data_IF_955552006288
#
_entry.id   IF_955552006288
#
_cell.length_a   1.000
_cell.length_b   1.000
_cell.length_c   1.000
_cell.angle_alpha   90.00
_cell.angle_beta   90.00
_cell.angle_gamma   90.00
#
_symmetry.space_group_name_H-M   'P 1'
#
loop_
_entity.id
_entity.type
_entity.pdbx_description
1 polymer ?
#
# COMPACT_ATOMS: atom_id res chain seq x y z
N UNK A 1 15.02 -33.12 -6.09
CA UNK A 1 15.00 -31.76 -5.87
C UNK A 1 13.73 -30.88 -5.46
N UNK A 2 12.45 -31.28 -5.28
CA UNK A 2 11.35 -30.83 -4.88
C UNK A 2 11.00 -30.21 -3.92
N UNK A 3 11.68 -31.14 -2.99
CA UNK A 3 11.24 -30.68 -1.04
C UNK A 3 11.64 -29.51 -1.01
N UNK A 4 12.78 -28.66 -1.34
CA UNK A 4 13.28 -27.18 -1.27
C UNK A 4 12.12 -26.15 -1.50
N UNK A 5 11.66 -26.39 -2.97
CA UNK A 5 10.77 -25.43 -3.53
C UNK A 5 9.58 -25.80 -2.55
N UNK A 6 8.76 -26.77 -2.16
CA UNK A 6 7.91 -26.64 -1.94
C UNK A 6 7.85 -26.00 0.02
N UNK A 7 8.96 -26.28 0.59
CA UNK A 7 9.54 -25.52 1.65
C UNK A 7 9.25 -24.11 1.70
N UNK A 8 10.11 -23.22 0.58
CA UNK A 8 10.14 -22.26 0.01
C UNK A 8 9.05 -21.56 -0.25
N UNK A 9 8.12 -21.93 -1.02
CA UNK A 9 6.50 -21.90 -1.52
C UNK A 9 5.96 -21.55 -0.10
N UNK A 10 5.85 -22.97 0.81
CA UNK A 10 4.58 -22.94 1.71
C UNK A 10 4.85 -21.90 3.09
N UNK A 11 6.51 -21.84 3.40
CA UNK A 11 6.99 -20.25 3.66
C UNK A 11 6.59 -19.20 3.46
N UNK A 12 6.82 -18.66 2.02
CA UNK A 12 6.46 -18.03 1.15
C UNK A 12 4.85 -17.75 1.60
N UNK A 13 4.52 -18.08 1.29
CA UNK A 13 2.50 -18.44 1.15
C UNK A 13 2.08 -17.60 2.32
N UNK A 14 2.48 -18.72 3.89
CA UNK A 14 2.11 -18.18 4.79
C UNK A 14 2.82 -16.98 5.45
N UNK A 15 4.01 -16.57 5.17
CA UNK A 15 4.16 -15.50 5.59
C UNK A 15 3.41 -14.36 4.81
N UNK A 16 3.05 -14.14 3.57
CA UNK A 16 2.40 -13.76 2.67
C UNK A 16 0.96 -13.61 3.33
N UNK A 17 0.11 -14.45 3.49
CA UNK A 17 -1.35 -14.70 4.58
C UNK A 17 -1.07 -13.65 5.59
N UNK A 18 -0.08 -13.88 6.85
CA UNK A 18 0.14 -13.08 7.84
C UNK A 18 0.17 -11.71 7.68
N UNK A 19 1.33 -11.42 6.60
CA UNK A 19 1.55 -9.91 6.62
C UNK A 19 0.20 -9.16 5.54
N UNK A 20 -0.52 -9.89 4.64
CA UNK A 20 -1.64 -9.90 4.37
C UNK A 20 -2.75 -9.46 5.23
N UNK A 21 -2.91 -10.56 6.11
CA UNK A 21 -3.93 -10.21 7.37
C UNK A 21 -3.61 -9.35 8.52
N UNK A 22 -2.19 -9.13 8.56
CA UNK A 22 -2.16 -7.81 9.62
C UNK A 22 -2.05 -6.43 8.72
N UNK A 23 -2.38 -6.22 7.19
CA UNK A 23 -3.10 -5.14 6.67
C UNK A 23 -3.85 -5.42 6.49
N UNK A 24 -4.81 -6.15 6.57
CA UNK A 24 -6.15 -5.86 6.48
C UNK A 24 -6.89 -5.64 7.57
N UNK A 25 -6.34 -6.04 8.69
CA UNK A 25 -6.76 -5.44 10.40
C UNK A 25 -6.81 -4.62 10.42
N UNK A 26 -4.94 -4.06 10.03
CA UNK A 26 -4.79 -2.52 10.03
C UNK A 26 -5.53 -1.21 9.06
N UNK A 27 -5.69 -1.81 7.83
CA UNK A 27 -7.09 -1.28 7.14
C UNK A 27 -8.71 -0.98 7.93
N UNK A 28 -9.08 -2.46 8.26
CA UNK A 28 -10.30 -2.16 8.96
C UNK A 28 -10.36 -2.01 10.39
N UNK A 29 -9.17 -1.18 10.61
CA UNK A 29 -8.95 -0.11 12.01
C UNK A 29 -9.10 1.21 11.51
N UNK A 30 -8.46 1.56 10.50
CA UNK A 30 -8.53 2.81 9.84
C UNK A 30 -10.02 3.42 9.29
N UNK A 31 -10.71 2.00 8.45
CA UNK A 31 -12.22 2.04 8.33
C UNK A 31 -13.40 2.06 9.21
N UNK A 32 -12.83 1.69 10.27
CA UNK A 32 -13.88 1.33 11.42
C UNK A 32 -14.64 2.91 12.26
N UNK A 33 -14.43 3.83 11.85
CA UNK A 33 -14.76 4.88 12.43
C UNK A 33 -16.23 5.51 11.08
N UNK A 34 -15.94 5.41 10.28
CA UNK A 34 -16.75 5.49 9.56
C UNK A 34 -17.63 4.30 8.83
N UNK A 35 -17.41 2.97 9.49
CA UNK A 35 -18.69 1.73 8.93
C UNK A 35 -19.45 1.83 10.06
N UNK A 36 -18.96 2.67 11.76
CA UNK A 36 -20.00 3.11 12.63
C UNK A 36 -20.55 4.21 12.65
N UNK A 37 -20.39 5.40 11.57
CA UNK A 37 -20.84 6.86 11.77
C UNK A 37 -22.53 6.21 10.79
N UNK A 38 -23.27 6.63 11.16
CA UNK A 38 -24.79 6.33 10.49
C UNK A 38 -24.90 7.50 9.31
N UNK A 39 -23.85 8.71 9.34
CA UNK A 39 -24.19 9.55 8.37
C UNK A 39 -23.21 9.24 6.77
N UNK A 40 -22.41 8.15 7.17
CA UNK A 40 -21.59 7.24 5.88
C UNK A 40 -22.40 6.07 5.41
N UNK A 41 -22.34 6.33 4.23
CA UNK A 41 -22.87 5.22 3.25
C UNK A 41 -21.63 4.11 3.19
N UNK A 42 -22.37 2.77 2.79
CA UNK A 42 -21.03 2.08 3.53
C UNK A 42 -20.88 1.45 1.47
N UNK A 43 -21.81 1.80 1.24
CA UNK A 43 -21.10 2.36 -0.23
C UNK A 43 -19.91 3.46 -0.76
N UNK A 44 -20.17 4.56 0.38
CA UNK A 44 -18.80 5.41 0.10
C UNK A 44 -17.42 4.73 0.62
N UNK A 45 -17.47 3.50 1.66
CA UNK A 45 -16.40 3.19 2.19
C UNK A 45 -15.75 2.47 1.00
N UNK A 46 -16.73 1.16 0.62
CA UNK A 46 -15.70 0.30 -0.54
C UNK A 46 -15.05 0.41 -1.27
N UNK A 47 -15.12 1.98 -2.27
CA UNK A 47 -13.75 1.84 -2.65
C UNK A 47 -12.74 1.83 -2.28
N UNK A 48 -12.57 2.29 -0.54
CA UNK A 48 -11.76 2.85 0.44
C UNK A 48 -10.78 1.56 0.64
N UNK A 49 -11.83 0.67 1.19
CA UNK A 49 -11.68 -0.76 1.49
C UNK A 49 -10.69 -1.77 0.34
N UNK A 50 -10.81 -1.55 -0.99
CA UNK A 50 -10.38 -1.78 -2.16
C UNK A 50 -8.91 -1.49 -2.55
N UNK A 51 -9.07 -0.25 -2.30
CA UNK A 51 -7.74 0.59 -2.39
C UNK A 51 -6.35 0.03 -0.65
N UNK A 52 -7.51 -0.24 -0.13
CA UNK A 52 -6.61 -0.99 1.21
C UNK A 52 -6.02 -2.21 1.02
N UNK A 53 -7.22 -2.84 0.44
CA UNK A 53 -6.49 -4.46 0.58
C UNK A 53 -5.75 -4.14 -1.20
N UNK A 54 -5.54 -3.37 -2.04
CA UNK A 54 -5.14 -3.67 -3.05
C UNK A 54 -3.47 -3.18 -1.98
N UNK A 55 -3.23 -2.08 -1.04
CA UNK A 55 -2.18 -1.91 -0.75
C UNK A 55 -1.69 -3.10 0.10
N UNK A 56 -2.68 -3.40 0.94
CA UNK A 56 -1.76 -4.79 2.00
C UNK A 56 -1.79 -6.00 1.03
N UNK A 57 -2.21 -6.76 -0.05
CA UNK A 57 -1.84 -7.28 -1.35
C UNK A 57 -0.07 -7.05 -1.44
N UNK A 58 0.23 -5.68 -2.01
CA UNK A 58 1.67 -5.34 -2.17
C UNK A 58 2.45 -4.99 -1.08
N UNK A 59 1.65 -4.87 -0.24
CA UNK A 59 2.82 -5.00 0.91
C UNK A 59 2.97 -6.72 1.35
N UNK A 60 1.93 -7.30 1.13
CA UNK A 60 2.26 -9.24 1.21
C UNK A 60 3.24 -9.37 0.98
N UNK A 61 2.76 -9.02 -0.82
CA UNK A 61 4.28 -9.57 -2.08
C UNK A 61 5.41 -9.12 -1.61
N UNK A 62 5.25 -8.06 -1.23
CA UNK A 62 6.92 -7.49 -1.27
C UNK A 62 7.95 -7.79 -0.26
N UNK A 63 7.01 -7.91 1.49
CA UNK A 63 7.49 -8.48 2.52
C UNK A 63 7.09 -9.89 2.69
N UNK A 64 6.57 -10.26 2.60
CA UNK A 64 5.66 -11.78 2.59
C UNK A 64 6.71 -12.86 1.97
N UNK A 65 6.98 -12.72 0.75
CA UNK A 65 7.49 -13.22 -0.35
C UNK A 65 9.26 -13.50 0.27
N UNK A 66 10.10 -12.30 0.39
CA UNK A 66 11.30 -12.93 1.09
C UNK A 66 11.50 -13.26 2.37
N UNK A 67 10.40 -12.90 2.96
CA UNK A 67 10.52 -13.10 4.55
C UNK A 67 10.13 -14.59 4.34
N UNK A 68 9.30 -15.46 3.82
CA UNK A 68 9.10 -16.51 4.25
C UNK A 68 10.32 -17.46 3.40
N UNK A 69 10.48 -17.05 2.06
CA UNK A 69 11.73 -18.11 1.59
C UNK A 69 12.86 -17.69 2.49
N UNK A 70 13.79 -16.24 3.00
CA UNK A 70 14.07 -16.69 4.31
C UNK A 70 13.81 -17.81 5.22
N UNK A 71 12.87 -17.52 5.84
CA UNK A 71 12.77 -18.96 7.00
C UNK A 71 12.55 -20.51 6.76
N UNK A 72 11.79 -20.26 4.91
CA UNK A 72 11.95 -21.85 4.41
C UNK A 72 13.44 -21.99 4.08
N UNK A 73 14.08 -21.39 3.77
CA UNK A 73 15.64 -21.64 3.75
C UNK A 73 16.30 -22.01 4.83
N UNK A 74 15.90 -21.26 6.22
CA UNK A 74 16.64 -21.02 7.20
C UNK A 74 16.47 -22.82 7.62
N UNK A 75 15.32 -23.09 8.02
CA UNK A 75 14.68 -24.15 8.08
C UNK A 75 15.69 -25.48 7.21
N UNK A 76 15.62 -25.11 6.40
CA UNK A 76 16.28 -26.38 5.48
C UNK A 76 18.24 -26.34 5.78
N UNK A 77 18.61 -25.37 5.91
CA UNK A 77 19.85 -25.35 6.42
C UNK A 77 20.05 -25.86 8.14
N UNK A 78 19.25 -26.01 9.02
CA UNK A 78 18.97 -26.05 10.41
C UNK A 78 18.91 -27.67 10.39
N UNK A 79 18.32 -28.06 9.40
CA UNK A 79 17.83 -29.90 9.10
C UNK A 79 19.41 -30.64 8.95
N UNK A 80 19.86 -30.04 8.31
CA UNK A 80 21.44 -30.14 7.32
C UNK A 80 21.01 -30.67 6.07
N UNK A 81 19.89 -30.51 5.65
CA UNK A 81 19.42 -31.04 3.82
C UNK A 81 20.26 -30.09 3.42
N UNK A 82 20.74 -29.33 3.87
CA UNK A 82 21.41 -28.09 2.93
C UNK A 82 22.77 -28.58 2.49
N UNK A 83 23.66 -29.16 3.56
CA UNK A 83 24.58 -29.43 3.99
C UNK A 83 24.98 -30.76 2.93
N UNK A 84 24.01 -31.90 3.06
CA UNK A 84 24.12 -32.81 2.57
C UNK A 84 24.47 -32.85 1.42
N UNK A 85 23.29 -32.18 0.75
CA UNK A 85 23.49 -31.59 -1.18
C UNK A 85 24.46 -30.62 -1.40
N UNK A 86 25.30 -29.88 -0.75
CA UNK A 86 26.36 -29.26 -0.85
C UNK A 86 27.62 -29.63 -1.10
N UNK A 87 27.50 -31.37 -0.14
CA UNK A 87 28.22 -32.43 0.02
C UNK A 87 28.27 -33.04 -1.20
N UNK A 88 26.81 -33.39 -2.34
CA UNK A 88 27.09 -34.06 -3.65
C UNK A 88 27.35 -33.43 -4.81
N UNK A 89 27.86 -31.87 -4.06
CA UNK A 89 28.22 -31.03 -5.31
C UNK A 89 27.38 -30.23 -5.84
N UNK A 90 25.94 -29.93 -5.28
CA UNK A 90 24.98 -29.12 -5.36
C UNK A 90 24.78 -27.77 -5.41
N UNK A 91 24.83 -26.66 -6.52
CA UNK A 91 25.05 -25.35 -6.29
C UNK A 91 23.85 -24.89 -5.33
N UNK A 92 24.60 -23.64 -4.06
CA UNK A 92 22.95 -22.96 -3.21
C UNK A 92 22.14 -21.90 -4.99
N UNK A 93 22.86 -22.13 -5.65
CA UNK A 93 22.04 -21.20 -6.87
C UNK A 93 21.51 -22.26 -7.59
N UNK A 94 21.33 -23.39 -8.19
CA UNK A 94 20.62 -24.35 -8.96
C UNK A 94 19.29 -24.90 -7.59
N UNK A 95 19.93 -24.87 -6.50
CA UNK A 95 18.72 -25.24 -5.66
C UNK A 95 17.66 -24.18 -5.47
N UNK A 96 17.55 -23.04 -5.27
CA UNK A 96 17.45 -21.53 -5.56
C UNK A 96 16.53 -21.50 -6.78
N UNK A 97 17.10 -21.68 -7.85
CA UNK A 97 16.66 -21.70 -9.17
C UNK A 97 15.53 -22.76 -9.13
N UNK A 98 15.20 -23.79 -8.57
CA UNK A 98 14.23 -24.73 -8.46
C UNK A 98 13.16 -23.92 -8.06
N UNK A 99 12.65 -23.02 -7.11
CA UNK A 99 12.04 -22.16 -6.35
C UNK A 99 11.40 -21.31 -7.31
N UNK A 100 12.12 -21.08 -8.47
CA UNK A 100 11.74 -19.34 -9.36
C UNK A 100 10.29 -19.60 -9.85
N UNK A 101 9.46 -21.01 -10.67
CA UNK A 101 8.74 -21.01 -11.04
C UNK A 101 7.61 -20.33 -10.31
N UNK A 102 7.68 -21.73 -8.57
CA UNK A 102 6.42 -21.14 -7.56
C UNK A 102 6.18 -19.61 -7.33
N UNK A 103 7.25 -18.87 -7.69
CA UNK A 103 7.38 -17.65 -6.79
C UNK A 103 6.95 -16.81 -8.11
N UNK A 104 7.12 -17.08 -9.31
CA UNK A 104 6.60 -16.88 -10.46
C UNK A 104 5.36 -16.47 -10.76
N UNK A 105 5.10 -17.90 -9.95
CA UNK A 105 3.29 -18.18 -10.18
C UNK A 105 2.65 -16.92 -9.16
N UNK A 106 3.41 -16.63 -7.92
CA UNK A 106 2.73 -15.93 -7.16
C UNK A 106 2.72 -14.32 -7.69
N UNK A 107 3.97 -14.29 -8.08
CA UNK A 107 3.91 -12.63 -9.09
C UNK A 107 2.76 -12.65 -9.92
N UNK A 108 2.48 -13.33 -10.76
CA UNK A 108 1.79 -13.26 -11.67
C UNK A 108 0.53 -13.13 -11.18
N UNK A 109 -0.19 -14.08 -10.21
CA UNK A 109 -1.17 -14.16 -9.35
C UNK A 109 -1.28 -12.52 -8.49
N UNK A 110 -0.32 -12.03 -7.55
CA UNK A 110 -0.67 -10.49 -6.82
C UNK A 110 -0.61 -9.55 -8.57
N UNK A 111 -0.20 -9.85 -9.64
CA UNK A 111 -0.45 -8.73 -10.47
C UNK A 111 -1.95 -8.76 -10.86
N UNK A 112 -2.82 -10.16 -11.11
CA UNK A 112 -3.93 -10.12 -11.55
C UNK A 112 -4.39 -9.57 -10.76
N UNK A 113 -4.32 -9.70 -9.19
CA UNK A 113 -5.47 -9.14 -8.33
C UNK A 113 -5.13 -7.88 -8.27
N UNK A 114 -3.72 -6.98 -8.71
CA UNK A 114 -3.77 -5.81 -8.54
C UNK A 114 -4.29 -5.15 -9.86
N UNK A 115 -4.36 -6.15 -10.80
CA UNK A 115 -4.55 -5.17 -12.13
C UNK A 115 -6.72 -5.32 -11.50
N UNK A 116 -7.25 -6.30 -10.94
CA UNK A 116 -8.23 -6.59 -10.54
C UNK A 116 -8.88 -5.38 -9.71
N UNK A 117 -8.48 -4.98 -9.04
CA UNK A 117 -8.46 -3.89 -7.66
C UNK A 117 -7.72 -2.77 -7.77
N UNK A 118 -7.02 -2.41 -8.42
CA UNK A 118 -5.97 -1.53 -8.08
C UNK A 118 -6.88 -0.28 -9.10
N UNK A 119 -7.51 -0.41 -9.93
CA UNK A 119 -8.03 0.44 -11.25
C UNK A 119 -8.28 2.22 -10.67
N UNK A 120 -8.61 2.17 -9.67
CA UNK A 120 -8.73 3.70 -8.97
C UNK A 120 -7.91 4.74 -8.08
N UNK A 121 -6.98 4.21 -8.29
CA UNK A 121 -5.26 5.07 -6.93
C UNK A 121 -5.07 6.00 -8.08
N UNK A 122 -5.14 5.70 -9.51
CA UNK A 122 -3.81 6.29 -10.68
C UNK A 122 -4.14 7.83 -10.35
N UNK A 123 -5.44 8.10 -10.57
CA UNK A 123 -6.39 9.79 -10.29
C UNK A 123 -7.03 9.93 -9.50
N UNK A 124 -6.19 10.28 -7.88
CA UNK A 124 -7.16 11.03 -6.82
C UNK A 124 -8.08 11.73 -7.06
N UNK A 125 -8.46 12.81 -8.13
CA UNK A 125 -9.86 13.54 -8.61
C UNK A 125 -11.04 12.49 -9.00
N UNK A 126 -10.37 11.53 -9.87
CA UNK A 126 -11.58 10.53 -10.62
C UNK A 126 -12.33 9.72 -9.10
N UNK A 127 -11.33 9.36 -8.29
CA UNK A 127 -11.59 8.64 -7.10
C UNK A 127 -12.75 9.53 -6.09
N UNK A 128 -12.27 10.69 -5.79
CA UNK A 128 -13.34 11.17 -5.16
C UNK A 128 -14.54 12.57 -5.86
N UNK A 129 -14.79 12.11 -6.98
CA UNK A 129 -15.83 11.85 -8.36
C UNK A 129 -17.00 10.69 -8.16
N UNK A 130 -16.08 9.58 -8.09
CA UNK A 130 -16.77 8.15 -7.80
C UNK A 130 -17.21 8.44 -6.50
N UNK A 131 -16.54 8.90 -5.37
CA UNK A 131 -17.34 9.14 -3.84
C UNK A 131 -18.35 10.07 -3.76
N UNK A 132 -18.33 11.25 -4.01
CA UNK A 132 -19.25 12.11 -4.68
C UNK A 132 -20.30 11.42 -5.43
N UNK A 133 -20.32 10.83 -6.48
CA UNK A 133 -21.48 10.23 -7.10
C UNK A 133 -21.95 9.30 -5.96
N UNK A 134 -21.01 8.41 -5.68
CA UNK A 134 -22.00 7.27 -4.99
C UNK A 134 -22.72 7.93 -3.67
N UNK A 135 -21.99 9.19 -2.82
CA UNK A 135 -22.82 9.72 -1.62
C UNK A 135 -24.23 10.29 -2.06
N UNK A 136 -23.93 11.09 -3.67
CA UNK A 136 -25.32 11.43 -4.40
C UNK A 136 -26.48 10.41 -4.50
N UNK A 137 -26.12 9.36 -5.25
CA UNK A 137 -26.91 8.26 -5.64
C UNK A 137 -27.50 7.41 -4.45
N UNK A 138 -26.83 7.72 -3.05
CA UNK A 138 -27.62 6.93 -2.00
C UNK A 138 -28.51 8.82 -1.27
N UNK A 139 -27.97 9.42 -1.68
CA UNK A 139 -28.72 10.38 -1.70
C UNK A 139 -30.02 10.76 -2.07
N UNK A 140 -30.13 10.06 -3.00
CA UNK A 140 -30.99 10.46 -3.82
C UNK A 140 -31.83 9.21 -3.83
N UNK A 141 -31.87 8.36 -3.29
CA UNK A 141 -32.42 7.22 -2.65
C UNK A 141 -33.67 7.53 -1.45
N UNK A 142 -32.95 7.98 -0.68
CA UNK A 142 -34.10 8.38 0.06
C UNK A 142 -35.10 8.67 0.25
N UNK A 143 -35.70 8.18 1.27
CA UNK A 143 -37.23 8.62 1.54
C UNK A 143 -37.97 9.51 2.46
N UNK A 144 -36.57 9.68 3.65
CA UNK A 144 -36.61 10.67 4.69
C UNK A 144 -35.56 11.65 4.79
N UNK A 145 -35.42 13.35 5.20
CA UNK A 145 -34.87 13.93 5.11
C UNK A 145 -33.54 13.05 6.09
N UNK A 146 -32.67 13.24 5.55
CA UNK A 146 -31.17 12.64 5.98
C UNK A 146 -30.01 13.46 5.41
N UNK A 147 -28.95 13.13 6.05
CA UNK A 147 -27.13 13.73 5.46
C UNK A 147 -26.44 12.33 5.10
N UNK A 148 -25.31 11.89 3.71
CA UNK A 148 -24.65 11.45 3.44
C UNK A 148 -23.23 12.24 3.46
N UNK A 149 -22.62 11.49 4.52
CA UNK A 149 -20.79 12.20 4.54
C UNK A 149 -20.60 11.92 3.41
N UNK A 150 -19.18 12.48 2.76
CA UNK A 150 -18.27 11.74 2.05
C UNK A 150 -17.18 12.38 2.36
N UNK A 151 -16.46 11.21 3.70
CA UNK A 151 -15.49 11.76 4.68
C UNK A 151 -14.05 12.46 3.85
N UNK A 152 -13.61 12.06 2.82
CA UNK A 152 -12.44 12.38 2.54
C UNK A 152 -12.49 13.16 1.39
N UNK A 153 -13.46 13.94 1.00
CA UNK A 153 -13.64 15.64 0.97
C UNK A 153 -13.90 16.44 1.83
N UNK A 154 -14.82 15.52 2.77
CA UNK A 154 -14.84 16.90 4.11
C UNK A 154 -16.82 17.53 3.38
N UNK A 155 -17.17 17.01 3.08
CA UNK A 155 -18.32 17.35 2.42
C UNK A 155 -19.61 16.13 2.80
N UNK A 156 -20.70 17.04 2.41
CA UNK A 156 -22.34 16.23 3.28
C UNK A 156 -23.27 16.48 2.13
N UNK A 157 -23.54 15.49 1.77
CA UNK A 157 -24.59 15.30 0.64
C UNK A 157 -26.41 15.56 1.65
N UNK A 158 -26.94 16.68 1.25
CA UNK A 158 -28.51 17.00 2.03
C UNK A 158 -29.40 16.16 1.14
N UNK A 159 -30.23 15.20 1.81
CA UNK A 159 -31.28 14.56 1.03
C UNK A 159 -32.75 14.67 1.62
N UNK A 160 -33.35 15.53 0.72
CA UNK A 160 -34.76 15.44 1.13
C UNK A 160 -35.66 15.03 -0.17
N UNK A 161 -36.54 14.79 0.04
CA UNK A 161 -37.76 13.22 -0.04
C UNK A 161 -38.23 14.82 -1.37
N UNK A 162 -38.25 14.11 -2.58
CA UNK A 162 -38.63 14.80 -3.61
C UNK A 162 -37.72 16.20 -4.29
N UNK A 163 -36.90 15.82 -3.63
CA UNK A 163 -35.84 17.27 -4.40
C UNK A 163 -34.47 17.14 -4.64
N UNK A 164 -33.89 17.31 -5.44
CA UNK A 164 -32.60 16.89 -6.31
C UNK A 164 -31.67 17.33 -4.80
N UNK A 165 -30.79 15.84 -4.51
CA UNK A 165 -29.47 16.59 -3.10
C UNK A 165 -28.40 17.62 -3.76
N UNK A 166 -28.43 18.07 -2.57
CA UNK A 166 -27.28 19.38 -2.37
C UNK A 166 -26.18 18.81 -1.48
N UNK A 167 -24.82 19.15 -2.32
CA UNK A 167 -23.78 19.04 -1.69
C UNK A 167 -23.61 20.18 -0.23
N UNK A 168 -22.97 20.35 0.93
CA UNK A 168 -22.82 20.90 1.83
C UNK A 168 -21.53 20.90 2.25
N UNK A 169 -20.94 22.21 2.85
CA UNK A 169 -19.53 22.09 3.42
C UNK A 169 -18.77 23.08 4.02
N UNK A 170 -17.47 23.08 4.27
CA UNK A 170 -16.93 24.46 4.51
C UNK A 170 -15.85 25.05 3.19
N UNK A 171 -15.87 26.06 3.42
CA UNK A 171 -15.15 27.05 2.52
C UNK A 171 -13.97 26.78 3.27
N UNK A 172 -12.65 26.49 2.55
CA UNK A 172 -11.37 26.51 2.87
C UNK A 172 -10.97 27.96 3.15
N UNK A 173 -10.15 28.16 4.04
CA UNK A 173 -9.28 29.68 3.71
C UNK A 173 -11.00 30.53 4.44
N UNK A 174 -11.81 30.72 4.87
CA UNK A 174 -12.82 31.12 5.20
C UNK A 174 -13.02 30.59 6.86
N UNK A 175 -12.89 31.37 7.85
CA UNK A 175 -13.14 31.62 8.90
C UNK A 175 -14.30 30.53 9.39
N UNK A 176 -14.48 29.25 10.54
CA UNK A 176 -15.50 28.41 10.72
C UNK A 176 -16.81 28.74 10.46
N UNK A 177 -17.02 30.31 9.93
CA UNK A 177 -18.28 30.53 9.77
C UNK A 177 -19.28 31.17 8.30
N UNK A 178 -18.25 30.58 7.21
CA UNK A 178 -18.71 30.22 6.29
C UNK A 178 -19.06 28.92 5.74
N UNK A 179 -20.22 28.43 5.44
CA UNK A 179 -20.81 27.27 4.61
C UNK A 179 -21.11 27.79 3.60
N UNK A 180 -21.02 26.64 2.72
CA UNK A 180 -21.87 26.55 1.12
C UNK A 180 -22.46 25.46 0.88
N UNK A 181 -23.86 25.56 -0.01
CA UNK A 181 -24.60 24.88 -0.43
C UNK A 181 -24.05 24.86 -2.13
N UNK A 182 -24.05 23.54 -2.54
CA UNK A 182 -24.44 23.44 -4.24
C UNK A 182 -25.24 22.45 -4.67
N UNK A 183 -25.76 22.60 -5.48
CA UNK A 183 -26.23 21.35 -6.55
C UNK A 183 -25.71 20.22 -7.29
N UNK A 184 -24.54 20.75 -7.13
CA UNK A 184 -22.84 19.94 -7.71
C UNK A 184 -21.58 20.26 -7.41
N UNK A 185 -20.51 19.02 -6.84
CA UNK A 185 -19.48 19.12 -6.43
C UNK A 185 -18.73 18.29 -7.55
N UNK A 186 -17.65 18.98 -8.55
CA UNK A 186 -17.10 18.36 -9.99
C UNK A 186 -15.46 18.61 -9.01
N UNK A 187 -14.78 17.59 -8.97
CA UNK A 187 -13.51 18.16 -8.15
C UNK A 187 -13.03 17.80 -9.97
N UNK A 188 -11.73 18.50 -9.89
CA UNK A 188 -10.01 18.36 -11.00
C UNK A 188 -9.53 16.89 -10.93
N UNK A 189 -9.16 16.27 -11.57
CA UNK A 189 -8.52 15.29 -11.65
C UNK A 189 -7.04 14.97 -10.87
N UNK A 190 -6.63 16.43 -10.46
CA UNK A 190 -5.55 16.79 -9.62
C UNK A 190 -6.20 17.40 -8.80
N UNK A 191 -7.35 17.55 -8.47
CA UNK A 191 -7.71 18.12 -7.16
C UNK A 191 -7.42 19.77 -6.53
N UNK A 192 -6.95 20.39 -7.83
CA UNK A 192 -6.63 21.65 -7.33
C UNK A 192 -7.82 22.61 -7.80
N UNK A 193 -8.59 21.99 -8.43
CA UNK A 193 -9.75 22.99 -8.95
C UNK A 193 -11.50 22.11 -8.32
N UNK A 194 -12.17 23.01 -8.15
CA UNK A 194 -13.39 22.57 -7.60
C UNK A 194 -14.54 23.53 -8.46
N UNK A 195 -15.36 22.49 -9.30
CA UNK A 195 -16.70 23.18 -10.15
C UNK A 195 -18.05 22.94 -9.67
N UNK A 196 -18.64 23.94 -8.87
CA UNK A 196 -19.57 23.79 -8.47
C UNK A 196 -20.87 24.36 -9.06
N UNK A 197 -21.84 24.13 -8.92
CA UNK A 197 -23.12 24.51 -9.60
C UNK A 197 -24.36 25.14 -9.01
N UNK A 198 -25.05 25.97 -8.99
CA UNK A 198 -26.24 26.92 -7.95
C UNK A 198 -25.32 26.78 -6.88
N UNK A 199 -24.43 27.76 -6.61
CA UNK A 199 -23.76 27.67 -5.42
C UNK A 199 -24.47 28.52 -4.09
N UNK A 200 -24.81 28.06 -3.06
CA UNK A 200 -25.29 29.50 -2.21
C UNK A 200 -23.84 29.46 -1.06
N UNK A 201 -23.36 30.60 -0.73
CA UNK A 201 -22.45 30.64 0.58
C UNK A 201 -23.20 31.89 1.19
N UNK A 202 -23.20 31.12 2.75
CA UNK A 202 -23.65 31.75 3.91
C UNK A 202 -23.05 31.89 4.73
N UNK A 203 -22.49 33.46 4.81
CA UNK A 203 -21.33 33.64 6.35
C UNK A 203 -22.04 34.08 7.41
N UNK A 204 -21.87 33.52 8.51
CA UNK A 204 -22.64 33.87 9.57
C UNK A 204 -20.91 34.79 11.19
N UNK A 205 -21.29 35.99 10.80
CA UNK A 205 -20.20 36.38 11.46
C UNK A 205 -20.31 36.54 13.34
N UNK A 206 -19.25 35.83 13.99
CA UNK A 206 -19.28 35.62 15.36
C UNK A 206 -20.05 36.82 15.90
N UNK A 207 -20.56 37.85 15.80
CA UNK A 207 -20.84 39.68 16.35
C UNK A 207 -21.80 39.84 16.25
N UNK A 208 -22.81 39.39 15.58
CA UNK A 208 -24.36 39.69 15.12
C UNK A 208 -24.63 40.42 14.51
N UNK A 209 -25.09 40.90 13.29
CA UNK A 209 -25.68 41.79 12.94
C UNK A 209 -25.77 41.50 10.91
N UNK A 210 -24.85 40.60 10.23
CA UNK A 210 -25.11 40.74 9.12
C UNK A 210 -24.26 39.72 8.84
N UNK A 211 -25.82 38.76 7.57
CA UNK A 211 -25.75 37.26 7.38
C UNK A 211 -25.39 37.82 5.88
N UNK A 212 -24.37 37.36 5.29
CA UNK A 212 -24.25 37.59 3.72
C UNK A 212 -24.60 36.05 3.23
N UNK A 213 -25.51 36.16 1.90
CA UNK A 213 -25.93 35.35 1.64
C UNK A 213 -25.57 35.59 -0.15
N UNK A 214 -24.92 34.85 -0.95
CA UNK A 214 -24.29 34.99 -1.95
C UNK A 214 -24.98 33.75 -2.86
N UNK A 215 -25.25 33.75 -3.93
CA UNK A 215 -26.33 32.62 -4.71
C UNK A 215 -25.43 32.92 -5.97
N UNK A 216 -24.79 32.02 -6.47
CA UNK A 216 -24.21 31.99 -8.03
C UNK A 216 -24.38 30.65 -8.69
N UNK A 217 -24.19 31.23 -10.46
CA UNK A 217 -24.82 29.72 -11.35
C UNK A 217 -24.14 28.56 -10.99
N UNK A 218 -22.66 29.15 -11.39
CA UNK A 218 -21.68 28.36 -11.21
C UNK A 218 -20.50 29.28 -10.49
N UNK A 219 -19.58 28.88 -9.62
CA UNK A 219 -18.55 28.99 -9.19
C UNK A 219 -16.91 27.84 -9.10
N UNK A 220 -16.27 28.27 -9.18
CA UNK A 220 -14.86 27.80 -9.45
C UNK A 220 -13.76 27.67 -8.83
N UNK A 221 -13.70 26.83 -7.40
CA UNK A 221 -12.45 27.37 -6.84
C UNK A 221 -11.42 26.78 -7.31
N UNK A 222 -10.14 27.49 -7.17
CA UNK A 222 -9.15 27.34 -7.41
C UNK A 222 -8.02 27.30 -6.62
N UNK A 223 -6.40 26.99 -6.99
CA UNK A 223 -5.56 27.23 -6.32
C UNK A 223 -5.73 26.00 -4.76
N UNK A 224 -6.44 24.79 -4.91
CA UNK A 224 -6.39 23.73 -3.45
C UNK A 224 -5.12 23.12 -3.35
N UNK A 225 -4.89 23.04 -1.86
CA UNK A 225 -3.88 22.29 -2.30
C UNK A 225 -4.17 20.52 -2.26
N UNK A 226 -3.32 20.41 -3.16
CA UNK A 226 -3.53 19.08 -4.53
C UNK A 226 -4.13 18.04 -2.83
N UNK A 227 -4.69 17.18 -2.81
CA UNK A 227 -5.30 16.19 -2.13
C UNK A 227 -5.06 14.85 -2.49
N UNK A 228 -3.47 14.28 -1.88
CA UNK A 228 -3.34 13.05 -2.54
C UNK A 228 -2.13 13.55 -3.64
N UNK A 229 -1.20 12.45 -3.58
CA UNK A 229 -0.48 11.83 -5.19
C UNK A 229 -0.91 11.32 -6.14
N UNK A 230 -0.82 11.82 -7.46
CA UNK A 230 -1.22 10.59 -8.66
C UNK A 230 -0.18 9.50 -8.47
N UNK A 231 -0.59 8.65 -8.58
CA UNK A 231 0.61 7.51 -8.41
C UNK A 231 1.20 7.81 -9.94
N UNK A 232 2.61 7.57 -10.26
CA UNK A 232 3.19 8.13 -11.56
C UNK A 232 3.21 6.76 -12.47
N UNK A 233 3.29 5.35 -11.57
CA UNK A 233 3.06 4.24 -12.78
C UNK A 233 1.62 4.00 -12.49
N UNK A 234 0.94 3.52 -13.73
CA UNK A 234 -0.03 3.01 -13.34
C UNK A 234 -0.05 1.62 -13.25
N UNK A 235 -1.01 1.00 -12.16
CA UNK A 235 -1.62 0.21 -11.58
C UNK A 235 -0.66 -1.03 -12.38
N UNK A 236 -0.96 -1.66 -13.31
CA UNK A 236 -0.10 -2.32 -13.97
C UNK A 236 1.56 -2.66 -14.12
N UNK A 237 1.90 -1.17 -14.35
CA UNK A 237 3.25 -1.40 -14.11
C UNK A 237 4.03 -1.52 -12.89
N UNK A 238 3.32 -0.86 -11.99
CA UNK A 238 3.60 -0.96 -10.54
C UNK A 238 3.58 -2.50 -9.74
N UNK A 239 2.51 -2.54 -10.16
CA UNK A 239 1.95 -4.29 -10.18
C UNK A 239 3.25 -5.53 -10.39
N UNK A 240 3.05 -4.90 -11.61
CA UNK A 240 4.53 -5.80 -12.03
C UNK A 240 6.34 -5.90 -11.54
N UNK A 241 6.40 -4.22 -11.37
CA UNK A 241 7.52 -3.70 -10.67
C UNK A 241 7.11 -4.75 -9.31
N UNK A 242 6.12 -4.47 -8.42
CA UNK A 242 6.06 -4.80 -7.18
C UNK A 242 6.53 -6.59 -7.49
N UNK A 243 6.04 -7.30 -8.40
CA UNK A 243 5.89 -8.69 -8.18
C UNK A 243 7.78 -8.87 -8.64
N UNK A 244 8.06 -8.92 -9.89
CA UNK A 244 9.70 -8.61 -9.79
C UNK A 244 10.47 -8.36 -8.82
N UNK A 245 10.36 -7.18 -7.79
CA UNK A 245 10.93 -6.81 -7.29
C UNK A 245 11.32 -7.85 -5.73
N UNK A 246 10.25 -8.42 -5.65
CA UNK A 246 9.54 -9.37 -4.58
C UNK A 246 10.34 -10.72 -4.94
N UNK A 247 10.07 -11.23 -6.28
CA UNK A 247 10.46 -12.53 -6.69
C UNK A 247 11.86 -12.33 -6.68
N UNK A 248 12.61 -11.22 -6.94
CA UNK A 248 14.32 -10.81 -6.60
C UNK A 248 14.77 -10.96 -5.45
N UNK A 249 13.79 -9.99 -4.30
CA UNK A 249 13.96 -10.62 -2.96
C UNK A 249 14.25 -11.96 -2.52
N UNK A 250 13.28 -12.64 -3.03
CA UNK A 250 12.88 -13.62 -2.48
C UNK A 250 13.83 -15.00 -2.89
N UNK A 251 14.64 -14.59 -4.28
CA UNK A 251 15.54 -15.80 -4.88
C UNK A 251 16.52 -15.10 -4.42
N UNK A 252 17.12 -13.67 -3.79
CA UNK A 252 18.16 -13.17 -3.49
C UNK A 252 18.55 -13.75 -1.75
N UNK A 253 17.47 -13.66 -1.36
CA UNK A 253 17.39 -13.95 0.72
C UNK A 253 17.41 -15.52 0.92
N UNK A 254 16.73 -15.96 0.00
CA UNK A 254 16.88 -17.67 -0.15
C UNK A 254 18.65 -17.91 0.12
N UNK A 255 18.94 -17.34 -1.51
CA UNK A 255 20.02 -17.60 -1.97
C UNK A 255 21.49 -17.17 -0.69
N UNK A 256 20.74 -16.05 -0.24
CA UNK A 256 22.31 -15.53 1.19
C UNK A 256 21.69 -16.58 2.27
N UNK A 257 20.59 -17.21 2.71
CA UNK A 257 20.51 -18.04 3.67
C UNK A 257 21.10 -18.84 3.61
N UNK A 258 21.24 -19.80 2.55
CA UNK A 258 21.60 -20.79 1.73
C UNK A 258 23.17 -20.86 2.12
N UNK A 259 23.94 -19.95 1.28
CA UNK A 259 25.22 -19.11 1.13
C UNK A 259 25.55 -18.91 2.28
N UNK A 260 25.43 -18.63 3.32
CA UNK A 260 25.77 -18.20 4.74
C UNK A 260 25.70 -19.24 6.03
N UNK A 261 24.90 -20.07 5.76
CA UNK A 261 24.75 -20.96 6.22
C UNK A 261 23.75 -20.21 7.79
N UNK A 262 22.67 -19.71 7.30
CA UNK A 262 22.36 -19.10 8.51
C UNK A 262 20.98 -20.36 8.89
N UNK A 263 20.92 -20.41 10.51
CA UNK A 263 20.64 -21.37 11.15
C UNK A 263 19.65 -20.47 12.02
N UNK A 264 19.96 -19.63 12.44
CA UNK A 264 19.22 -18.21 13.52
C UNK A 264 18.09 -17.95 12.84
N UNK A 265 16.55 -18.22 13.40
CA UNK A 265 15.02 -17.33 13.26
C UNK A 265 15.48 -16.41 13.06
N UNK A 266 16.19 -15.29 13.72
CA UNK A 266 16.55 -14.41 13.88
C UNK A 266 16.67 -13.62 12.67
N UNK A 267 18.48 -14.61 12.03
CA UNK A 267 18.67 -13.66 11.32
C UNK A 267 18.06 -13.78 10.06
N UNK A 268 17.20 -14.93 9.62
CA UNK A 268 16.36 -15.29 8.68
C UNK A 268 15.33 -14.33 8.16
N UNK A 269 14.92 -14.00 9.50
CA UNK A 269 13.82 -12.92 9.90
C UNK A 269 14.82 -11.57 9.45
N UNK A 270 15.64 -10.91 9.83
CA UNK A 270 16.49 -9.56 9.38
C UNK A 270 16.48 -9.78 8.14
N UNK A 271 17.13 -11.03 6.98
CA UNK A 271 17.64 -10.89 5.80
C UNK A 271 16.10 -11.01 5.18
N UNK A 272 14.76 -11.19 5.54
CA UNK A 272 14.00 -11.29 4.76
C UNK A 272 12.97 -10.05 5.02
N UNK A 273 13.23 -9.03 6.05
CA UNK A 273 12.13 -8.40 6.19
C UNK A 273 12.82 -6.69 6.11
N UNK A 274 14.41 -6.79 6.01
CA UNK A 274 14.79 -5.73 6.66
C UNK A 274 15.06 -4.96 5.01
N UNK A 275 15.49 -5.94 3.98
CA UNK A 275 15.62 -5.31 2.11
C UNK A 275 14.10 -5.11 1.83
N UNK A 276 13.30 -6.01 2.19
CA UNK A 276 11.68 -5.75 1.50
C UNK A 276 11.31 -4.66 2.26
N UNK A 277 11.48 -3.85 3.88
CA UNK A 277 11.39 -3.12 4.50
C UNK A 277 11.93 -1.56 3.49
N UNK A 278 13.25 -2.06 2.98
CA UNK A 278 13.84 -0.98 1.99
C UNK A 278 13.21 -0.45 0.81
N UNK A 279 12.54 -1.31 -0.01
CA UNK A 279 12.02 -0.99 -0.96
C UNK A 279 10.51 -0.67 -0.99
N UNK A 280 9.65 -0.95 -0.05
CA UNK A 280 8.69 -0.58 0.30
C UNK A 280 8.60 1.32 1.00
N UNK A 281 9.74 1.46 1.94
CA UNK A 281 10.43 2.85 1.74
C UNK A 281 10.42 3.46 1.07
N UNK A 282 10.99 3.36 0.01
CA UNK A 282 11.57 3.66 -1.65
C UNK A 282 10.43 3.62 -2.37
N UNK A 283 9.75 2.58 -2.36
CA UNK A 283 8.37 2.95 -3.37
C UNK A 283 7.53 4.36 -2.30
N UNK A 284 7.21 4.53 -0.97
CA UNK A 284 6.40 5.37 -0.46
C UNK A 284 7.09 6.42 -0.64
N UNK A 285 8.49 6.56 -0.77
CA UNK A 285 9.24 7.78 -0.84
C UNK A 285 9.36 8.59 -2.12
N UNK A 286 9.04 7.35 -3.57
CA UNK A 286 9.22 7.99 -4.86
C UNK A 286 7.50 8.45 -5.14
N UNK A 287 6.46 7.78 -4.80
CA UNK A 287 5.59 8.22 -4.55
C UNK A 287 4.99 9.39 -3.93
N UNK A 288 5.91 9.62 -2.83
CA UNK A 288 5.94 11.32 -2.34
C UNK A 288 6.90 12.31 -3.44
N UNK A 289 7.56 11.67 -4.16
CA UNK A 289 8.43 13.17 -4.79
C UNK A 289 8.58 13.07 -5.82
N UNK A 290 9.27 14.56 -6.24
CA UNK A 290 8.85 14.80 -7.81
C UNK A 290 9.52 14.25 -8.77
N UNK A 291 10.02 13.12 -8.71
CA UNK A 291 11.29 12.20 -9.70
C UNK A 291 10.34 11.89 -10.37
N UNK A 292 10.97 11.48 -12.24
CA UNK A 292 10.24 10.85 -13.05
C UNK A 292 10.11 9.21 -12.54
N UNK A 293 8.70 8.94 -13.46
CA UNK A 293 8.59 7.65 -13.29
C UNK A 293 9.87 6.63 -13.98
N UNK A 294 10.61 6.72 -14.58
CA UNK A 294 11.46 5.85 -14.81
C UNK A 294 12.28 6.02 -13.03
N UNK A 295 12.70 6.75 -12.60
CA UNK A 295 13.21 6.67 -11.50
C UNK A 295 12.75 5.13 -10.44
N UNK A 296 11.75 4.71 -11.01
CA UNK A 296 11.12 3.22 -10.37
C UNK A 296 11.78 2.26 -10.51
N UNK A 297 12.59 1.79 -11.64
CA UNK A 297 13.40 0.97 -11.99
C UNK A 297 14.66 1.28 -11.14
N UNK A 298 15.34 1.86 -10.20
CA UNK A 298 15.98 1.92 -9.29
C UNK A 298 15.36 0.93 -7.99
N UNK A 299 14.14 0.63 -7.62
CA UNK A 299 13.54 0.52 -6.67
C UNK A 299 14.28 -1.15 -6.44
N UNK A 300 14.47 -2.23 -7.43
CA UNK A 300 14.93 -3.47 -7.09
C UNK A 300 16.28 -3.59 -6.83
N UNK A 301 17.04 -2.72 -7.31
CA UNK A 301 18.66 -2.24 -6.77
C UNK A 301 18.20 -1.84 -5.41
N UNK A 302 17.54 -1.30 -4.87
CA UNK A 302 17.60 -0.60 -3.15
C UNK A 302 17.65 -1.85 -2.31
N UNK A 303 16.63 -2.53 -3.16
CA UNK A 303 16.46 -4.15 -1.58
C UNK A 303 17.54 -5.21 -2.16
N UNK A 304 18.03 -5.42 -3.24
CA UNK A 304 19.33 -5.90 -3.89
C UNK A 304 20.62 -5.40 -2.80
N UNK A 305 20.76 -4.09 -2.91
CA UNK A 305 22.08 -3.32 -2.28
C UNK A 305 21.67 -3.64 -0.62
N UNK A 306 20.81 -2.74 0.22
CA UNK A 306 20.21 -3.70 1.37
C UNK A 306 20.99 -5.23 1.75
N UNK A 307 20.06 -6.37 0.69
CA UNK A 307 20.67 -7.68 0.91
C UNK A 307 21.92 -7.94 0.67
N UNK A 308 22.88 -7.05 -0.03
CA UNK A 308 24.85 -6.72 0.02
C UNK A 308 25.25 -6.52 1.20
N UNK A 309 24.35 -5.92 1.72
CA UNK A 309 25.45 -5.10 2.71
C UNK A 309 24.46 -5.98 4.34
N UNK A 310 23.47 -6.46 4.16
CA UNK A 310 23.57 -7.77 4.91
C UNK A 310 24.54 -9.01 5.12
N UNK A 311 24.60 -9.35 3.95
CA UNK A 311 25.25 -10.73 3.53
C UNK A 311 26.38 -10.39 3.84
N UNK A 312 27.12 -8.95 3.75
CA UNK A 312 28.39 -8.79 3.84
C UNK A 312 28.43 -8.42 5.57
N UNK A 313 27.95 -7.81 6.20
CA UNK A 313 27.95 -7.72 7.95
C UNK A 313 27.76 -9.14 8.27
N UNK A 314 27.44 -10.32 8.27
CA UNK A 314 26.91 -11.26 8.60
C UNK A 314 28.33 -11.70 8.39
N UNK A 315 28.62 -12.06 7.47
CA UNK A 315 30.08 -12.24 7.20
C UNK A 315 31.44 -11.94 8.07
N UNK A 316 31.47 -10.70 8.33
CA UNK A 316 32.36 -9.99 9.21
C UNK A 316 32.29 -10.12 10.44
N UNK A 317 30.94 -10.03 10.54
CA UNK A 317 30.33 -10.81 12.44
C UNK A 317 31.14 -12.06 12.13
N UNK A 318 30.37 -13.36 11.74
CA UNK A 318 30.90 -14.37 11.82
C UNK A 318 32.55 -14.46 11.76
N UNK A 319 33.11 -13.99 11.37
CA UNK A 319 35.55 -14.14 10.84
C UNK A 319 35.80 -13.56 11.88
N UNK A 320 35.11 -12.64 12.63
CA UNK A 320 35.14 -12.13 14.36
C UNK A 320 34.96 -12.78 15.13
N UNK A 321 34.04 -13.60 15.23
CA UNK A 321 33.82 -14.70 16.28
C UNK A 321 34.86 -16.03 16.40
N UNK A 322 35.35 -16.30 14.81
CA UNK A 322 36.37 -17.33 15.19
C UNK A 322 37.36 -16.72 15.16
N UNK A 323 37.99 -16.01 15.18
CA UNK A 323 39.22 -15.10 15.81
C UNK A 323 39.66 -15.52 17.31
N UNK A 324 38.10 -14.36 18.28
CA UNK A 324 38.11 -14.79 19.50
C UNK A 324 37.61 -16.31 19.53
N UNK A 325 37.31 -17.21 19.36
CA UNK A 325 37.24 -18.55 19.70
C UNK A 325 38.94 -18.90 19.58
N UNK A 326 39.59 -18.60 18.87
CA UNK A 326 41.21 -19.17 19.08
C UNK A 326 41.83 -18.79 20.17
N UNK A 327 41.32 -17.38 20.33
CA UNK A 327 42.38 -17.16 21.55
C UNK A 327 42.37 -17.48 22.90
N UNK A 328 41.23 -18.07 23.42
CA UNK A 328 40.10 -19.17 24.35
C UNK A 328 41.00 -20.41 24.20
N UNK A 329 41.90 -20.96 23.94
CA UNK A 329 42.39 -22.25 23.75
C UNK A 329 43.76 -21.75 24.11
N UNK A 330 44.52 -21.26 24.20
CA UNK A 330 45.51 -20.68 24.62
C UNK A 330 46.04 -19.85 25.47
N UNK A 331 45.28 -20.14 27.09
CA UNK A 331 45.64 -20.37 28.15
C UNK A 331 45.14 -21.28 28.92
#
# INVERSE_FOLDING_TARGET
>A
MGKLGERIFAGAALSMLVVLALGIAAGTVRLLPWLFAPEVPLEVALPFARALGAAATEAALVVGAPLGAALGAASFVERGDARALFALGVSPARLVASAAPHLAAFGLLAVLVGLAWGSSADVPGRFAVDLLAQGRASCARATTPRSAEVPLVGVTWLCFPGQPPRVAGRLPGLADNARFTAQSFTPSDDLREVRLSDLRVVTKKLDERYRLELSVKQGTVRGLPGWGRSAKLTVGVRSVLAATTAIILALGTALSVLALGITRRLGALAFGTLPALGVLVSLSRMDASTLPAAAYLAVPFVGAVALVLLAAAARLLASSSRARGKVLWWK
#
